data_IF_172978603153
#
_entry.id   IF_172978603153
#
_cell.length_a   1.000
_cell.length_b   1.000
_cell.length_c   1.000
_cell.angle_alpha   90.00
_cell.angle_beta   90.00
_cell.angle_gamma   90.00
#
_symmetry.space_group_name_H-M   'P 1'
#
loop_
_entity.id
_entity.type
_entity.pdbx_description
1 polymer ?
#
# COMPACT_ATOMS: atom_id res chain seq x y z
N UNK A 1 19.93 -15.96 26.17
CA UNK A 1 19.61 -14.99 24.97
C UNK A 1 18.25 -16.10 24.32
N UNK A 2 17.01 -15.25 24.45
CA UNK A 2 15.84 -15.93 23.48
C UNK A 2 16.02 -15.90 22.08
N UNK A 3 16.45 -17.05 21.48
CA UNK A 3 16.72 -17.38 20.04
C UNK A 3 14.89 -16.48 19.17
N UNK A 4 15.27 -16.03 17.94
CA UNK A 4 14.47 -15.61 17.35
C UNK A 4 13.33 -16.56 17.15
N UNK A 5 13.53 -17.71 16.81
CA UNK A 5 12.41 -18.96 16.79
C UNK A 5 11.89 -19.04 18.50
N UNK A 6 12.19 -18.86 19.67
CA UNK A 6 11.58 -18.89 20.66
C UNK A 6 10.80 -17.72 20.62
N UNK A 7 11.30 -16.50 19.93
CA UNK A 7 9.94 -15.42 20.17
C UNK A 7 9.10 -15.05 19.25
N UNK A 8 8.97 -15.95 17.86
CA UNK A 8 8.05 -16.46 17.12
C UNK A 8 7.22 -17.25 17.35
N UNK A 9 7.67 -18.45 18.41
CA UNK A 9 6.85 -19.75 18.78
C UNK A 9 6.08 -19.18 19.94
N UNK A 10 6.40 -18.02 20.84
CA UNK A 10 6.46 -17.69 22.27
C UNK A 10 5.50 -16.01 22.35
N UNK A 11 5.49 -15.47 20.98
CA UNK A 11 4.43 -14.35 21.48
C UNK A 11 3.11 -14.61 21.45
N UNK A 12 2.50 -14.60 22.17
CA UNK A 12 1.38 -14.86 22.19
C UNK A 12 0.31 -13.87 21.35
N UNK A 13 -0.65 -15.26 20.37
CA UNK A 13 -1.38 -13.96 19.01
C UNK A 13 -2.33 -13.89 20.11
N UNK A 14 -2.45 -12.67 20.82
CA UNK A 14 -3.37 -11.77 20.99
C UNK A 14 -4.52 -11.27 19.88
N UNK A 15 -5.16 -12.41 19.88
CA UNK A 15 -6.23 -12.53 18.72
C UNK A 15 -6.81 -10.96 18.62
N UNK A 16 -6.39 -9.96 18.85
CA UNK A 16 -7.09 -8.83 18.30
C UNK A 16 -6.53 -7.48 18.04
N UNK A 17 -5.24 -7.28 17.88
CA UNK A 17 -4.27 -6.18 17.34
C UNK A 17 -4.21 -6.42 15.47
N UNK A 18 -5.47 -6.34 15.19
CA UNK A 18 -5.45 -6.80 13.63
C UNK A 18 -4.61 -4.83 13.43
N UNK A 19 -3.38 -4.54 12.77
CA UNK A 19 -3.05 -3.48 12.22
C UNK A 19 -3.90 -3.34 10.84
N UNK A 20 -4.85 -2.54 10.85
CA UNK A 20 -5.44 -2.42 9.37
C UNK A 20 -5.18 -1.01 8.83
N UNK A 21 -4.44 -0.41 9.30
CA UNK A 21 -3.96 0.96 8.61
C UNK A 21 -2.65 0.61 8.93
N UNK A 22 -1.98 0.96 7.78
CA UNK A 22 -0.24 1.20 8.09
C UNK A 22 0.35 2.96 7.32
N UNK A 23 0.82 3.48 7.50
CA UNK A 23 1.43 4.35 7.49
C UNK A 23 3.26 4.66 6.62
N UNK A 24 3.56 4.63 5.85
CA UNK A 24 5.09 5.12 5.32
C UNK A 24 5.43 6.03 4.52
N UNK A 25 6.50 6.64 5.79
CA UNK A 25 6.77 8.28 5.57
C UNK A 25 7.96 7.83 4.12
N UNK A 26 8.42 9.25 3.37
CA UNK A 26 9.38 9.26 2.37
C UNK A 26 9.94 8.05 1.96
N UNK A 27 8.70 6.99 1.09
CA UNK A 27 9.04 5.99 0.25
C UNK A 27 9.27 6.11 -0.56
N UNK A 28 10.33 5.69 -1.45
CA UNK A 28 10.86 5.88 -3.13
C UNK A 28 10.28 4.49 -3.37
N UNK A 29 10.50 4.61 -4.99
CA UNK A 29 10.38 2.96 -6.25
C UNK A 29 11.50 2.58 -5.81
N UNK A 30 12.99 2.71 -4.73
CA UNK A 30 14.07 1.57 -4.53
C UNK A 30 13.28 1.36 -3.19
N UNK A 31 12.56 1.54 -2.34
CA UNK A 31 12.08 0.95 -0.83
C UNK A 31 11.45 -0.14 -0.96
N UNK A 32 10.69 -0.83 -2.18
CA UNK A 32 10.02 -2.05 -2.71
C UNK A 32 10.26 -3.07 -1.11
N UNK A 33 11.51 -3.61 -0.90
CA UNK A 33 12.02 -4.35 0.56
C UNK A 33 11.02 -4.04 1.51
N UNK A 34 11.04 -2.81 1.93
CA UNK A 34 10.43 -2.03 3.30
C UNK A 34 9.26 -2.17 3.34
N UNK A 35 8.28 -1.81 2.01
CA UNK A 35 6.79 -2.41 1.41
C UNK A 35 6.40 -3.45 1.93
N UNK A 36 7.52 -4.42 1.42
CA UNK A 36 7.07 -5.91 1.15
C UNK A 36 7.31 -6.19 2.50
N UNK A 37 8.51 -5.55 4.15
CA UNK A 37 8.10 -6.02 4.87
C UNK A 37 6.84 -5.42 5.76
N UNK A 38 6.32 -4.53 5.15
CA UNK A 38 5.21 -4.28 6.10
C UNK A 38 4.09 -5.28 5.69
N UNK A 39 4.00 -5.41 4.23
CA UNK A 39 2.94 -6.31 3.83
C UNK A 39 3.22 -7.50 4.02
N UNK A 40 3.74 -8.08 4.81
CA UNK A 40 4.55 -9.38 5.40
C UNK A 40 3.92 -9.38 6.69
N UNK A 41 4.02 -8.44 7.53
CA UNK A 41 4.21 -8.12 9.17
C UNK A 41 2.90 -8.04 9.18
N UNK A 42 1.69 -7.33 8.56
CA UNK A 42 0.74 -6.73 8.65
C UNK A 42 -0.31 -7.42 7.06
N UNK A 43 -1.02 -8.93 7.46
CA UNK A 43 -1.76 -9.03 6.19
C UNK A 43 -3.27 -8.90 6.31
N UNK A 44 -3.35 -8.13 7.32
CA UNK A 44 -4.82 -7.63 7.81
C UNK A 44 -5.25 -6.00 7.05
N UNK A 45 -4.01 -5.45 6.76
CA UNK A 45 -4.23 -3.95 6.02
C UNK A 45 -4.82 -3.69 5.06
N UNK A 46 -5.87 -2.82 5.81
CA UNK A 46 -7.36 -2.14 5.25
C UNK A 46 -7.00 -0.86 4.15
N UNK A 47 -6.37 -0.22 4.90
CA UNK A 47 -5.63 1.12 4.75
C UNK A 47 -4.24 0.75 4.65
N UNK A 48 -3.53 1.44 3.25
CA UNK A 48 -2.20 1.87 3.27
C UNK A 48 -1.81 3.63 2.61
N UNK A 49 -1.27 3.94 3.44
CA UNK A 49 -0.69 4.88 3.22
C UNK A 49 0.47 5.31 3.18
N UNK A 50 1.25 6.19 1.52
CA UNK A 50 2.50 5.89 1.59
C UNK A 50 2.53 7.85 0.85
N UNK A 51 4.08 8.03 1.81
CA UNK A 51 4.28 9.55 1.21
C UNK A 51 5.31 9.65 -0.03
N UNK A 52 4.93 9.85 -0.80
CA UNK A 52 6.43 9.75 -1.75
C UNK A 52 7.09 11.33 -2.18
N UNK A 53 7.90 11.49 -2.76
CA UNK A 53 8.70 12.68 -3.29
C UNK A 53 8.48 12.92 -4.76
N UNK A 54 9.01 11.51 -5.34
CA UNK A 54 8.70 12.07 -6.62
C UNK A 54 7.62 11.30 -7.73
N UNK A 55 7.36 12.05 -8.72
CA UNK A 55 5.96 11.39 -9.40
C UNK A 55 5.93 10.29 -10.26
N UNK A 56 7.52 9.88 -10.74
CA UNK A 56 7.54 8.28 -10.85
C UNK A 56 6.86 7.38 -10.02
N UNK A 57 7.00 8.06 -8.52
CA UNK A 57 6.67 6.44 -7.47
C UNK A 57 5.79 6.59 -7.73
N UNK A 58 4.25 7.13 -7.62
CA UNK A 58 2.80 7.22 -7.55
C UNK A 58 2.90 5.69 -8.46
N UNK A 59 2.87 5.83 -9.94
CA UNK A 59 2.59 4.60 -10.18
C UNK A 59 3.34 3.10 -10.04
N UNK A 60 4.89 3.43 -9.91
CA UNK A 60 5.62 2.64 -10.06
C UNK A 60 5.37 1.67 -8.17
N UNK A 61 4.84 2.25 -7.51
CA UNK A 61 4.49 1.70 -6.07
C UNK A 61 3.05 1.18 -6.10
N UNK A 62 2.00 1.54 -6.87
CA UNK A 62 1.24 1.26 -7.86
C UNK A 62 1.45 -0.43 -8.11
N UNK A 63 2.09 -0.62 -9.16
CA UNK A 63 2.16 -1.89 -10.12
C UNK A 63 2.91 -2.60 -9.09
N UNK A 64 3.55 -1.97 -8.00
CA UNK A 64 4.38 -3.01 -7.00
C UNK A 64 3.16 -3.69 -5.54
N UNK A 65 2.26 -3.10 -5.54
CA UNK A 65 1.46 -3.24 -4.32
C UNK A 65 0.36 -4.03 -5.11
N UNK A 66 0.19 -3.79 -6.49
CA UNK A 66 -0.72 -4.84 -6.75
C UNK A 66 -0.48 -5.88 -7.09
N UNK A 67 0.95 -6.44 -7.39
CA UNK A 67 1.54 -7.61 -7.42
C UNK A 67 1.21 -8.30 -6.04
N UNK A 68 1.44 -7.77 -5.26
CA UNK A 68 1.29 -8.23 -3.66
C UNK A 68 0.12 -8.52 -3.16
N UNK A 69 -1.29 -8.08 -3.97
CA UNK A 69 -2.46 -8.33 -4.03
C UNK A 69 -2.97 -9.52 -3.12
N UNK A 70 -2.12 -10.52 -3.58
CA UNK A 70 -2.48 -11.85 -2.81
C UNK A 70 -2.44 -12.01 -1.08
N UNK A 71 -1.53 -11.40 -0.91
CA UNK A 71 -0.95 -11.17 0.78
C UNK A 71 -1.09 -10.45 1.27
N UNK A 72 -1.81 -9.31 0.85
CA UNK A 72 -3.41 -8.03 1.35
C UNK A 72 -4.52 -8.29 0.69
N UNK A 73 -5.06 -9.34 0.75
CA UNK A 73 -6.29 -9.34 0.31
C UNK A 73 -7.32 -8.49 1.39
N UNK A 74 -6.82 -7.66 1.83
CA UNK A 74 -7.93 -7.06 2.72
C UNK A 74 -7.90 -5.31 2.36
N UNK A 75 -6.51 -5.15 1.92
CA UNK A 75 -6.51 -4.16 1.21
C UNK A 75 -7.67 -3.87 0.24
N UNK A 76 -8.37 -2.08 0.88
CA UNK A 76 -9.39 -1.53 0.10
C UNK A 76 -9.06 -0.07 -0.07
N UNK A 77 -8.32 0.97 1.22
CA UNK A 77 -7.38 1.89 0.75
C UNK A 77 -6.62 2.08 0.53
N UNK A 78 -5.91 2.63 -0.45
CA UNK A 78 -4.37 3.07 -1.31
C UNK A 78 -4.42 4.73 -1.12
N UNK A 79 -3.71 5.61 -0.43
CA UNK A 79 -3.48 6.79 -0.73
C UNK A 79 -2.01 6.94 -0.58
N UNK A 80 -1.58 7.50 -1.39
CA UNK A 80 -0.49 8.20 -1.73
C UNK A 80 -0.56 10.13 -1.39
N UNK A 81 0.65 10.45 -0.34
CA UNK A 81 0.42 11.90 -0.38
C UNK A 81 2.02 11.89 -1.20
N UNK A 82 1.65 13.11 -2.10
CA UNK A 82 2.78 13.38 -3.10
C UNK A 82 2.63 15.04 -2.99
N UNK A 83 3.71 15.81 -2.63
CA UNK A 83 3.39 17.28 -2.78
C UNK A 83 2.88 18.19 -4.31
N UNK A 84 3.44 17.17 -5.28
CA UNK A 84 3.48 17.46 -6.81
C UNK A 84 1.93 17.08 -7.38
N UNK A 85 1.12 16.68 -6.69
CA UNK A 85 0.20 15.39 -7.18
C UNK A 85 -0.77 16.69 -8.17
N UNK A 86 -0.70 15.98 -9.13
CA UNK A 86 -1.88 16.87 -10.62
C UNK A 86 -2.73 15.69 -10.61
N UNK A 87 -2.99 16.35 -11.77
CA UNK A 87 -4.34 15.53 -12.42
C UNK A 87 -3.65 14.37 -13.53
N UNK A 88 -2.68 14.40 -14.07
CA UNK A 88 -1.65 13.84 -15.04
C UNK A 88 -1.16 12.63 -13.83
N UNK A 89 -0.81 12.65 -13.00
CA UNK A 89 -0.66 11.91 -12.07
C UNK A 89 -1.78 10.80 -11.35
N UNK A 90 -2.70 11.61 -11.84
CA UNK A 90 -4.31 10.51 -11.49
C UNK A 90 -4.61 9.76 -12.41
N UNK A 91 -4.12 10.30 -13.82
CA UNK A 91 -4.46 9.54 -15.11
C UNK A 91 -3.51 8.38 -15.37
N UNK A 92 -1.84 8.57 -14.65
CA UNK A 92 -1.55 7.60 -15.05
C UNK A 92 -1.64 6.30 -14.18
N UNK A 93 -2.10 6.83 -12.89
CA UNK A 93 -2.42 5.95 -12.14
C UNK A 93 -3.57 4.59 -12.34
N UNK A 94 -4.83 5.62 -13.21
CA UNK A 94 -5.82 4.71 -13.65
C UNK A 94 -5.20 3.84 -14.98
N UNK A 95 -4.52 4.26 -15.15
CA UNK A 95 -3.77 3.58 -16.43
C UNK A 95 -3.22 2.72 -15.86
N UNK A 96 -2.38 2.58 -14.75
CA UNK A 96 -1.54 1.62 -14.16
C UNK A 96 -2.71 0.63 -13.71
N UNK A 97 -3.71 1.09 -13.01
CA UNK A 97 -4.79 -0.09 -12.46
C UNK A 97 -5.35 -0.87 -13.19
N UNK A 98 -5.87 -0.01 -14.40
CA UNK A 98 -6.84 -0.48 -15.27
C UNK A 98 -5.45 -1.70 -16.29
N UNK A 99 -4.21 -1.62 -16.50
CA UNK A 99 -3.35 -2.63 -17.21
C UNK A 99 -3.14 -4.09 -16.39
N UNK A 100 -3.30 -3.90 -15.11
CA UNK A 100 -2.89 -4.48 -14.17
C UNK A 100 -4.18 -5.56 -13.50
N UNK A 101 -5.09 -4.71 -13.69
CA UNK A 101 -6.60 -5.55 -13.71
C UNK A 101 -7.43 -5.81 -14.56
N UNK A 102 -8.32 -6.86 -13.95
CA UNK A 102 -9.27 -7.25 -15.14
C UNK A 102 -10.73 -7.07 -14.64
N UNK A 103 -11.79 -5.42 -14.66
CA UNK A 103 -13.15 -5.45 -13.77
C UNK A 103 -13.01 -5.52 -12.38
N UNK A 104 -11.28 -4.78 -11.79
CA UNK A 104 -12.03 -3.76 -10.66
C UNK A 104 -12.71 -2.39 -10.59
N UNK A 105 -14.01 -2.66 -9.48
CA UNK A 105 -14.41 -1.66 -9.20
C UNK A 105 -13.77 -0.75 -8.28
N UNK A 106 -12.37 0.34 -8.94
CA UNK A 106 -12.52 1.51 -7.87
C UNK A 106 -12.75 2.46 -8.41
N UNK A 107 -11.89 3.24 -7.18
CA UNK A 107 -12.16 4.75 -7.36
C UNK A 107 -10.92 5.61 -7.31
N UNK A 108 -10.76 6.69 -8.02
CA UNK A 108 -9.48 7.38 -7.85
C UNK A 108 -10.16 9.20 -7.25
N UNK A 109 -9.66 9.20 -5.94
CA UNK A 109 -10.29 10.64 -5.57
C UNK A 109 -8.63 11.30 -5.38
N UNK A 110 -8.50 12.81 -5.76
CA UNK A 110 -7.62 13.62 -5.71
C UNK A 110 -8.10 14.69 -4.59
N UNK A 111 -7.11 14.86 -3.48
CA UNK A 111 -7.61 16.04 -2.89
C UNK A 111 -6.29 17.07 -1.92
N UNK A 112 -6.10 18.03 -2.75
CA UNK A 112 -5.11 18.66 -2.58
C UNK A 112 -3.58 17.83 -3.21
N UNK A 113 -2.32 17.43 -2.17
CA UNK A 113 -1.62 16.78 -2.03
C UNK A 113 -1.66 15.01 -2.04
N UNK A 114 -2.79 14.60 -1.66
CA UNK A 114 -3.47 13.48 -1.61
C UNK A 114 -3.83 12.76 -2.94
N UNK A 115 -3.62 11.69 -3.38
CA UNK A 115 -4.13 10.65 -4.33
C UNK A 115 -4.76 9.24 -3.28
N UNK A 116 -5.84 9.34 -3.83
CA UNK A 116 -6.13 7.65 -2.88
C UNK A 116 -7.46 7.03 -3.87
N UNK A 117 -6.63 5.80 -4.10
CA UNK A 117 -7.73 4.79 -5.09
C UNK A 117 -8.45 3.14 -3.70
N UNK A 118 -9.40 4.01 -3.73
CA UNK A 118 -10.83 2.87 -3.37
C UNK A 118 -11.30 1.73 -4.14
N UNK A 119 -11.32 0.51 -3.28
CA UNK A 119 -11.43 -0.75 -4.25
C UNK A 119 -13.09 -1.09 -3.82
N UNK A 120 -13.85 -1.34 -4.16
CA UNK A 120 -15.18 -1.90 -3.60
C UNK A 120 -15.07 -3.37 -3.23
N UNK A 121 -14.64 -3.63 -2.12
CA UNK A 121 -14.67 -5.17 -1.96
C UNK A 121 -16.03 -5.60 -2.05
#
# INVERSE_FOLDING_TARGET
SLSIEDIKNNLPVSAINKITQVKLGQVTEDDEEEIEFFINLCPHIEYLEVECMSDTDVPLLMKFIMNQRIRIPKLCYLCFINPIADDNMVRSLAMTIDSETVNDNYTIQRSGDKISVHWKL
#
